data_IF_718132210767
#
_entry.id   IF_718132210767
#
_cell.length_a   1.000
_cell.length_b   1.000
_cell.length_c   1.000
_cell.angle_alpha   90.00
_cell.angle_beta   90.00
_cell.angle_gamma   90.00
#
_symmetry.space_group_name_H-M   'P 1'
#
loop_
_entity.id
_entity.type
_entity.pdbx_description
1 polymer ?
#
# COMPACT_ATOMS: atom_id res chain seq x y z
N UNK A 1 -26.73 12.12 27.36
CA UNK A 1 -25.91 11.27 26.33
C UNK A 1 -24.63 12.04 26.20
N UNK A 2 -23.44 11.18 27.48
CA UNK A 2 -22.45 12.13 27.55
C UNK A 2 -21.51 11.18 26.30
N UNK A 3 -21.11 11.84 25.69
CA UNK A 3 -20.16 11.89 24.47
C UNK A 3 -19.05 11.49 24.96
N UNK A 4 -18.51 10.25 25.12
CA UNK A 4 -16.80 10.55 25.74
C UNK A 4 -16.14 10.61 24.20
N UNK A 5 -15.02 11.38 24.35
CA UNK A 5 -13.51 11.99 23.38
C UNK A 5 -13.29 10.30 22.87
N UNK A 6 -13.41 10.75 21.50
CA UNK A 6 -13.00 9.59 20.59
C UNK A 6 -11.60 8.79 20.59
N UNK A 7 -11.41 7.30 20.82
CA UNK A 7 -10.51 6.87 21.23
C UNK A 7 -9.28 6.80 20.49
N UNK A 8 -8.41 7.49 21.48
CA UNK A 8 -6.88 7.80 20.91
C UNK A 8 -6.17 6.69 19.93
N UNK A 9 -6.18 7.26 18.58
CA UNK A 9 -5.80 6.12 17.60
C UNK A 9 -4.48 6.17 17.70
N UNK A 10 -3.95 5.19 17.80
CA UNK A 10 -2.25 4.38 18.06
C UNK A 10 -2.03 4.89 16.79
N UNK A 11 -1.28 5.71 16.33
CA UNK A 11 -0.17 6.23 15.01
C UNK A 11 0.86 4.97 14.74
N UNK A 12 0.84 3.94 13.62
CA UNK A 12 2.06 3.39 13.26
C UNK A 12 3.32 3.93 13.95
N UNK A 13 4.55 3.36 14.02
CA UNK A 13 5.73 4.16 14.49
C UNK A 13 6.09 4.73 12.78
N UNK A 14 6.66 5.28 12.51
CA UNK A 14 7.52 6.15 11.82
C UNK A 14 8.09 5.44 10.59
N UNK A 15 9.24 4.27 12.08
CA UNK A 15 9.96 3.44 11.36
C UNK A 15 9.87 2.13 11.15
N UNK A 16 8.29 2.04 10.97
CA UNK A 16 7.60 0.64 10.67
C UNK A 16 7.36 0.37 9.37
N UNK A 17 8.17 -0.57 8.84
CA UNK A 17 7.85 -0.94 7.13
C UNK A 17 6.22 -1.37 7.23
N UNK A 18 5.32 -1.17 7.53
CA UNK A 18 3.91 -1.05 7.21
C UNK A 18 3.99 0.40 6.39
N UNK A 19 4.31 1.81 7.80
CA UNK A 19 4.23 3.07 7.24
C UNK A 19 5.10 3.31 6.16
N UNK A 20 6.27 2.63 5.98
CA UNK A 20 7.20 3.02 4.48
C UNK A 20 6.13 2.65 3.24
N UNK A 21 5.54 1.59 3.10
CA UNK A 21 4.85 0.56 2.22
C UNK A 21 3.84 1.37 1.73
N UNK A 22 2.77 1.87 2.64
CA UNK A 22 1.89 3.03 2.55
C UNK A 22 2.23 4.29 2.41
N UNK A 23 3.25 4.93 2.53
CA UNK A 23 3.35 6.28 1.92
C UNK A 23 3.93 6.11 0.56
N UNK A 24 5.11 5.15 0.12
CA UNK A 24 4.94 4.51 -1.53
C UNK A 24 3.98 4.53 -1.70
N UNK A 25 2.70 3.58 -1.78
CA UNK A 25 1.40 3.33 -2.28
C UNK A 25 0.74 5.21 -2.29
N UNK A 26 0.79 5.73 -1.68
CA UNK A 26 0.42 7.05 -1.29
C UNK A 26 0.61 8.27 -2.22
N UNK A 27 2.14 7.87 -2.46
CA UNK A 27 2.65 8.74 -3.90
C UNK A 27 2.38 8.55 -5.28
N UNK A 28 1.63 7.03 -4.99
CA UNK A 28 0.65 6.37 -6.40
C UNK A 28 -0.87 7.01 -6.20
N UNK A 29 -1.18 7.75 -5.71
CA UNK A 29 -2.41 8.62 -5.44
C UNK A 29 -3.24 9.00 -7.19
N UNK A 30 -2.47 9.40 -7.68
CA UNK A 30 -2.68 9.64 -9.63
C UNK A 30 -2.74 8.76 -10.21
N UNK A 31 -2.36 7.42 -10.01
CA UNK A 31 -2.88 6.41 -10.71
C UNK A 31 -3.36 5.66 -9.99
N UNK A 32 -3.94 5.20 -8.76
CA UNK A 32 -4.51 4.84 -7.88
C UNK A 32 -5.43 5.55 -7.21
N UNK A 33 -6.66 6.34 -7.81
CA UNK A 33 -7.70 7.06 -6.94
C UNK A 33 -8.29 6.78 -5.76
N UNK A 34 -8.90 5.73 -6.12
CA UNK A 34 -9.83 4.85 -5.00
C UNK A 34 -8.43 4.63 -3.75
N UNK A 35 -8.96 5.19 -3.10
CA UNK A 35 -7.86 5.15 -1.45
C UNK A 35 -8.12 4.00 -0.46
N UNK A 36 -9.20 2.91 -1.09
CA UNK A 36 -8.94 1.58 -0.57
C UNK A 36 -8.62 0.71 -1.60
N UNK A 37 -8.35 0.86 -2.67
CA UNK A 37 -7.19 -0.10 -3.68
C UNK A 37 -5.87 0.19 -3.58
N UNK A 38 -5.58 1.43 -3.02
CA UNK A 38 -4.07 1.47 -2.23
C UNK A 38 -4.34 1.10 -1.32
N UNK A 39 -4.95 1.06 0.02
CA UNK A 39 -5.15 0.26 1.25
C UNK A 39 -4.51 -0.86 1.15
N UNK A 40 -5.18 -1.74 0.01
CA UNK A 40 -5.20 -2.92 -0.11
C UNK A 40 -4.14 -3.30 -0.51
N UNK A 41 -3.54 -2.39 -1.59
CA UNK A 41 -2.24 -2.74 -2.34
C UNK A 41 -1.55 -2.57 -1.26
N UNK A 42 -0.63 -1.96 -0.08
CA UNK A 42 -0.23 -1.46 0.38
C UNK A 42 -0.15 -2.74 1.72
N UNK A 43 -1.25 -3.12 1.89
CA UNK A 43 -1.52 -4.51 2.83
C UNK A 43 -0.72 -5.57 2.24
N UNK A 44 -0.75 -5.83 1.34
CA UNK A 44 -0.95 -6.88 0.43
C UNK A 44 1.10 -7.14 0.15
N UNK A 45 1.73 -5.57 0.07
CA UNK A 45 3.25 -5.44 -0.20
C UNK A 45 3.45 -5.80 1.14
N UNK A 46 2.91 -5.30 1.87
CA UNK A 46 3.57 -5.20 3.49
C UNK A 46 3.71 -6.88 4.05
N UNK A 47 2.55 -7.32 3.24
CA UNK A 47 2.36 -8.74 3.86
C UNK A 47 3.84 -9.76 3.13
N UNK A 48 4.16 -9.57 1.62
CA UNK A 48 5.03 -9.71 0.91
C UNK A 48 6.65 -9.60 1.68
N UNK A 49 6.75 -8.47 1.82
CA UNK A 49 7.95 -7.81 2.57
C UNK A 49 8.25 -8.65 3.91
N UNK A 50 7.07 -9.23 4.71
CA UNK A 50 7.22 -10.39 5.43
C UNK A 50 7.31 -11.59 5.66
N UNK A 51 7.05 -11.57 4.24
CA UNK A 51 7.61 -13.27 3.65
C UNK A 51 6.24 -14.18 3.67
N UNK A 52 5.21 -13.91 4.11
CA UNK A 52 3.79 -14.37 3.98
C UNK A 52 2.21 -13.58 2.78
N UNK A 53 3.03 -12.99 1.97
CA UNK A 53 2.69 -12.37 0.60
C UNK A 53 3.00 -12.84 -0.69
N UNK A 54 2.06 -12.14 -1.91
CA UNK A 54 1.85 -12.54 -3.15
C UNK A 54 3.21 -11.41 -4.00
N UNK A 55 3.87 -11.87 -4.81
CA UNK A 55 4.87 -10.58 -5.59
C UNK A 55 4.05 -9.31 -5.90
N UNK A 56 4.76 -8.20 -6.18
CA UNK A 56 4.04 -7.11 -6.17
C UNK A 56 3.20 -7.30 -7.88
N UNK A 57 3.46 -8.03 -8.58
CA UNK A 57 3.03 -7.84 -9.88
C UNK A 57 1.37 -9.13 -9.89
N UNK A 58 1.65 -10.01 -9.00
CA UNK A 58 0.51 -10.67 -8.84
C UNK A 58 -0.47 -9.83 -7.32
N UNK A 59 0.27 -8.95 -6.47
CA UNK A 59 -0.92 -8.17 -5.33
C UNK A 59 -1.64 -7.13 -6.24
N UNK A 60 -1.41 -6.54 -7.70
CA UNK A 60 -1.99 -5.73 -8.21
C UNK A 60 -2.84 -6.58 -9.38
N UNK A 61 -2.45 -7.39 -9.91
CA UNK A 61 -3.52 -8.56 -10.05
C UNK A 61 -4.59 -9.11 -9.79
N UNK A 62 -4.42 -9.65 -8.54
CA UNK A 62 -5.19 -9.88 -7.81
C UNK A 62 -6.48 -8.81 -7.04
N UNK A 63 -5.76 -7.58 -6.80
CA UNK A 63 -6.46 -6.77 -5.95
C UNK A 63 -7.49 -6.32 -6.82
N UNK A 64 -7.64 -6.39 -8.34
CA UNK A 64 -8.54 -6.32 -9.45
C UNK A 64 -8.23 -4.04 -9.42
N UNK A 65 -7.14 -3.55 -9.04
CA UNK A 65 -7.22 -2.31 -9.30
C UNK A 65 -7.69 -1.57 -10.09
N UNK A 66 -8.47 -0.13 -9.45
CA UNK A 66 -8.64 1.36 -10.70
C UNK A 66 -7.05 1.94 -10.52
N UNK A 67 -6.89 1.10 -11.87
CA UNK A 67 -5.38 2.16 -12.17
C UNK A 67 -6.04 3.02 -13.18
N UNK A 68 -5.40 4.51 -13.36
CA UNK A 68 -5.62 5.33 -14.30
C UNK A 68 -4.32 5.43 -15.02
N UNK A 69 -3.99 5.97 -16.22
CA UNK A 69 -2.82 6.14 -16.65
C UNK A 69 -1.48 4.78 -16.98
N UNK A 70 -1.69 4.13 -16.40
CA UNK A 70 -1.09 3.21 -16.21
C UNK A 70 -1.18 2.00 -16.70
N UNK A 71 0.19 0.80 -16.76
CA UNK A 71 -0.46 -0.51 -17.07
C UNK A 71 -0.09 -1.27 -15.88
N UNK A 72 -0.74 -2.13 -15.63
CA UNK A 72 -0.70 -3.28 -13.69
C UNK A 72 1.10 -3.25 -14.08
N UNK A 73 1.28 -3.83 -15.19
CA UNK A 73 2.88 -3.90 -15.28
C UNK A 73 4.20 -2.62 -14.66
N UNK A 74 3.35 -1.84 -15.37
CA UNK A 74 4.41 -0.58 -14.91
C UNK A 74 4.05 -0.70 -13.82
N UNK A 75 3.19 0.09 -13.10
CA UNK A 75 2.89 0.12 -11.67
C UNK A 75 3.81 -0.65 -10.85
N UNK A 76 3.33 -1.98 -11.02
CA UNK A 76 4.04 -3.14 -10.36
C UNK A 76 5.68 -3.08 -10.44
N UNK A 77 6.15 -2.91 -11.52
CA UNK A 77 7.72 -2.36 -11.65
C UNK A 77 8.13 -1.20 -10.73
N UNK A 78 7.35 -0.32 -10.85
CA UNK A 78 7.96 0.67 -9.91
C UNK A 78 7.87 0.93 -8.40
N UNK A 79 6.81 -0.16 -8.40
CA UNK A 79 6.29 -0.64 -6.68
C UNK A 79 7.40 -1.52 -6.00
N UNK A 80 8.39 -2.28 -7.31
CA UNK A 80 8.97 -3.48 -7.10
C UNK A 80 10.37 -2.36 -6.63
N UNK A 81 11.17 -2.00 -7.74
CA UNK A 81 11.82 -0.66 -7.45
C UNK A 81 11.81 0.34 -6.06
N UNK A 82 10.93 0.86 -6.05
CA UNK A 82 10.70 1.38 -4.40
C UNK A 82 10.61 0.49 -3.21
N UNK A 83 9.84 -1.12 -3.33
CA UNK A 83 10.17 -1.71 -2.79
C UNK A 83 11.32 -2.09 -2.07
N UNK A 84 12.86 -2.39 -3.10
CA UNK A 84 14.08 -2.70 -3.22
C UNK A 84 14.61 -1.48 -2.14
N UNK A 85 14.19 -0.55 -2.59
CA UNK A 85 15.26 0.79 -1.59
C UNK A 85 14.62 0.47 0.04
N UNK A 86 13.87 -0.34 0.19
CA UNK A 86 13.61 -0.25 1.50
C UNK A 86 14.23 -1.50 2.55
N UNK A 87 15.17 -2.65 1.04
CA UNK A 87 15.38 -3.83 1.46
C UNK A 87 17.40 -3.65 1.46
#
# INVERSE_FOLDING_TARGET
MTTLPPPKVKQFPDDSLEKKVYNIIESFKDNLPIMNDRNRLAFSLYKYLKGEGDAPLMAVKTNKLKIVGLSEEELAKRIDEELKKIK
#
